data_IF_150449511218
#
_entry.id   IF_150449511218
#
_cell.length_a   1.000
_cell.length_b   1.000
_cell.length_c   1.000
_cell.angle_alpha   90.00
_cell.angle_beta   90.00
_cell.angle_gamma   90.00
#
_symmetry.space_group_name_H-M   'P 1'
#
loop_
_entity.id
_entity.type
_entity.pdbx_description
1 polymer ?
#
# COMPACT_ATOMS: atom_id res chain seq x y z
N UNK A 1 6.30 16.73 31.23
CA UNK A 1 5.81 18.19 30.52
C UNK A 1 4.74 18.33 29.43
N UNK A 2 3.65 19.71 29.94
CA UNK A 2 2.38 19.80 29.12
C UNK A 2 2.69 19.57 27.42
N UNK A 3 3.92 19.93 27.30
CA UNK A 3 4.14 20.71 25.16
C UNK A 3 4.64 19.21 25.05
N UNK A 4 4.73 18.12 25.23
CA UNK A 4 5.25 16.89 24.91
C UNK A 4 4.19 15.87 25.19
N UNK A 5 2.87 15.87 25.79
CA UNK A 5 1.68 15.39 25.83
C UNK A 5 0.63 15.93 25.10
N UNK A 6 0.80 17.16 24.78
CA UNK A 6 0.05 17.93 23.70
C UNK A 6 0.64 17.51 22.78
N UNK A 7 1.66 17.41 21.80
CA UNK A 7 2.28 16.80 20.67
C UNK A 7 1.82 15.62 20.94
N UNK A 8 2.20 14.62 21.57
CA UNK A 8 1.79 13.29 21.28
C UNK A 8 0.15 13.37 21.29
N UNK A 9 -0.31 13.63 21.72
CA UNK A 9 -1.76 14.03 21.68
C UNK A 9 -1.83 14.32 20.14
N UNK A 10 -1.32 15.45 19.88
CA UNK A 10 -1.99 16.00 18.35
C UNK A 10 -1.28 14.75 17.45
N UNK A 11 -0.07 13.81 17.61
CA UNK A 11 0.08 12.91 17.05
C UNK A 11 -0.16 11.78 16.97
N UNK A 12 -1.38 11.50 17.72
CA UNK A 12 -2.35 10.57 17.85
C UNK A 12 -3.26 10.65 17.31
N UNK A 13 -3.95 11.53 17.65
CA UNK A 13 -5.66 12.16 17.70
C UNK A 13 -5.71 13.10 16.00
N UNK A 14 -4.64 13.30 15.49
CA UNK A 14 -5.26 14.13 14.04
C UNK A 14 -4.07 13.03 13.10
N UNK A 15 -3.21 12.53 13.31
CA UNK A 15 -2.26 12.09 12.11
C UNK A 15 -2.96 10.93 11.83
N UNK A 16 -2.94 10.13 12.15
CA UNK A 16 -3.72 8.30 12.25
C UNK A 16 -5.26 8.81 11.67
N UNK A 17 -6.39 9.33 11.72
CA UNK A 17 -7.53 9.38 10.97
C UNK A 17 -7.70 9.40 9.98
N UNK A 18 -7.25 10.65 9.50
CA UNK A 18 -7.43 10.38 7.83
C UNK A 18 -6.60 11.01 7.14
N UNK A 19 -6.04 10.52 5.51
CA UNK A 19 -5.08 11.13 5.14
C UNK A 19 -5.55 12.70 4.63
N UNK A 20 -4.76 14.01 4.57
CA UNK A 20 -5.35 14.59 4.53
C UNK A 20 -5.14 15.58 3.50
N UNK A 21 -4.37 14.44 2.62
CA UNK A 21 -3.87 14.96 0.96
C UNK A 21 -2.82 15.74 0.69
N UNK A 22 -2.39 16.46 1.51
CA UNK A 22 -1.55 17.54 1.40
C UNK A 22 0.23 17.12 0.94
N UNK A 23 0.43 16.04 1.46
CA UNK A 23 1.71 14.99 1.05
C UNK A 23 1.57 14.07 0.14
N UNK A 24 2.54 13.79 -0.66
CA UNK A 24 2.63 12.58 -1.42
C UNK A 24 3.46 12.28 -0.70
N UNK A 25 3.04 10.48 -0.05
CA UNK A 25 3.71 9.58 0.31
C UNK A 25 5.16 9.18 0.04
N UNK A 26 6.38 9.10 1.03
CA UNK A 26 7.83 8.76 0.10
C UNK A 26 7.38 7.37 0.01
N UNK A 27 7.86 6.26 -0.76
CA UNK A 27 8.15 5.10 -0.59
C UNK A 27 8.22 4.53 0.08
N UNK A 28 8.83 4.69 1.66
CA UNK A 28 8.68 3.78 2.72
C UNK A 28 7.18 4.11 3.37
N UNK A 29 6.48 5.23 3.63
CA UNK A 29 5.33 5.22 3.44
C UNK A 29 4.22 4.17 2.73
N UNK A 30 4.32 4.45 1.66
CA UNK A 30 3.78 3.63 0.58
C UNK A 30 3.71 2.51 1.21
N UNK A 31 5.12 1.35 1.13
CA UNK A 31 5.53 0.11 1.71
C UNK A 31 4.27 -0.32 2.73
N UNK A 32 4.99 0.56 3.81
CA UNK A 32 4.45 0.14 5.17
C UNK A 32 2.94 -0.17 5.03
N UNK A 33 2.05 1.12 4.72
CA UNK A 33 0.58 1.18 4.49
C UNK A 33 0.25 0.13 3.88
N UNK A 34 0.45 -0.07 2.44
CA UNK A 34 0.15 -1.60 2.01
C UNK A 34 0.65 -2.64 3.12
N UNK A 35 1.46 -3.01 3.42
CA UNK A 35 1.71 -4.31 4.85
C UNK A 35 0.90 -4.42 5.67
N UNK A 36 0.94 -2.86 6.40
CA UNK A 36 -0.44 -3.38 7.30
C UNK A 36 -2.09 -3.11 6.88
N UNK A 37 -1.89 -2.57 5.86
CA UNK A 37 -3.57 -3.25 5.37
C UNK A 37 -3.72 -4.19 4.67
N UNK A 38 -2.58 -5.27 4.28
CA UNK A 38 -2.76 -6.32 3.88
C UNK A 38 -3.11 -7.57 5.08
N UNK A 39 -2.49 -6.55 6.42
CA UNK A 39 -1.71 -7.20 7.59
C UNK A 39 -0.69 -8.51 7.39
N UNK A 40 0.09 -8.22 6.71
CA UNK A 40 1.36 -8.99 6.22
C UNK A 40 1.98 -9.11 7.74
N UNK A 41 2.12 -10.29 8.35
CA UNK A 41 2.85 -10.27 9.47
C UNK A 41 4.11 -10.82 9.70
N UNK A 42 4.75 -11.09 8.28
CA UNK A 42 5.77 -12.05 8.42
C UNK A 42 6.50 -11.52 6.65
N UNK A 43 7.10 -10.30 6.25
CA UNK A 43 8.03 -10.17 5.00
C UNK A 43 9.03 -9.74 5.42
N UNK A 44 10.46 -10.18 4.86
CA UNK A 44 11.72 -10.17 4.83
C UNK A 44 12.22 -8.75 4.22
N UNK A 45 12.52 -8.24 5.20
CA UNK A 45 13.08 -6.52 5.44
C UNK A 45 13.80 -6.28 4.23
N UNK A 46 14.60 -7.25 3.96
CA UNK A 46 15.55 -7.06 2.57
C UNK A 46 14.44 -6.88 1.24
N UNK A 47 13.28 -7.21 1.09
CA UNK A 47 12.32 -7.60 0.07
C UNK A 47 12.05 -5.63 0.56
N UNK A 48 11.57 -5.53 1.41
CA UNK A 48 10.53 -3.96 1.54
C UNK A 48 11.90 -2.74 1.50
N UNK A 49 13.21 -3.37 1.70
CA UNK A 49 14.33 -2.27 0.74
C UNK A 49 14.37 -2.29 -0.45
N UNK A 50 14.57 -3.62 -1.28
CA UNK A 50 14.77 -3.51 -2.29
C UNK A 50 13.16 -2.87 -3.08
N UNK A 51 11.78 -3.36 -2.74
CA UNK A 51 10.67 -2.41 -2.94
C UNK A 51 10.55 -0.66 -2.72
N UNK A 52 11.33 -0.49 -1.77
CA UNK A 52 11.91 0.95 -1.73
C UNK A 52 12.76 1.87 -2.55
N UNK A 53 14.15 0.79 -2.91
CA UNK A 53 15.01 1.44 -3.92
C UNK A 53 14.29 1.62 -5.25
N UNK A 54 13.56 0.45 -5.55
CA UNK A 54 12.78 0.45 -6.70
C UNK A 54 11.78 1.69 -7.29
N UNK A 55 11.28 2.50 -5.84
CA UNK A 55 10.47 3.80 -6.20
C UNK A 55 11.16 4.47 -5.89
N UNK A 56 12.88 4.90 -5.79
CA UNK A 56 13.96 5.96 -5.80
C UNK A 56 14.38 6.26 -4.34
N UNK A 57 14.28 5.56 -3.59
CA UNK A 57 14.27 5.70 -2.68
C UNK A 57 15.53 4.83 -1.73
N UNK A 58 16.57 5.45 -2.02
CA UNK A 58 17.88 3.85 -1.31
C UNK A 58 18.60 4.15 -0.01
N UNK A 59 17.43 3.52 0.67
CA UNK A 59 17.82 3.65 2.41
C UNK A 59 19.43 4.06 2.61
N UNK A 60 19.23 4.85 3.46
CA UNK A 60 20.74 4.72 4.07
C UNK A 60 21.86 5.28 2.85
N UNK A 61 21.58 5.45 1.55
CA UNK A 61 22.41 5.84 0.33
C UNK A 61 21.65 7.13 -0.32
N UNK A 62 21.70 8.40 0.02
CA UNK A 62 20.79 9.40 -0.32
C UNK A 62 21.80 9.81 -1.15
N UNK A 63 21.25 10.66 -2.01
CA UNK A 63 22.06 11.05 -3.73
C UNK A 63 22.86 12.49 -3.22
N UNK A 64 22.25 13.02 -1.93
CA UNK A 64 23.29 14.66 -1.69
C UNK A 64 22.95 14.18 -0.34
N UNK A 65 24.17 15.67 -0.11
CA UNK A 65 23.83 15.79 1.69
C UNK A 65 22.02 16.38 1.77
N UNK A 66 21.55 17.08 1.03
CA UNK A 66 20.10 17.51 1.21
C UNK A 66 19.05 16.29 1.86
N UNK A 67 19.36 15.22 1.27
CA UNK A 67 18.98 13.93 1.63
C UNK A 67 18.15 13.82 0.12
N UNK A 68 16.81 13.11 -0.23
CA UNK A 68 15.87 13.17 -0.89
C UNK A 68 15.08 14.47 -1.06
N UNK A 69 14.77 14.65 -2.59
CA UNK A 69 13.88 15.65 -3.19
C UNK A 69 12.45 15.45 -2.60
N UNK A 70 11.95 14.85 -2.01
CA UNK A 70 10.65 14.63 -1.63
C UNK A 70 9.50 14.95 -2.90
N UNK A 71 8.27 15.06 -2.07
CA UNK A 71 6.95 15.65 -2.90
C UNK A 71 6.72 14.89 -4.25
N UNK A 72 7.22 15.76 -5.20
CA UNK A 72 6.46 15.30 -6.52
C UNK A 72 7.53 14.32 -7.27
N UNK A 73 8.71 14.33 -6.83
CA UNK A 73 9.84 13.08 -7.41
C UNK A 73 9.35 11.85 -7.11
N UNK A 74 8.49 12.31 -6.06
CA UNK A 74 8.20 10.75 -5.43
C UNK A 74 6.97 10.04 -6.71
N UNK A 75 6.49 10.82 -7.74
CA UNK A 75 5.55 10.49 -8.39
C UNK A 75 5.46 10.36 -9.73
N UNK A 76 6.77 10.48 -10.53
CA UNK A 76 6.86 10.21 -12.13
C UNK A 76 6.13 9.45 -12.55
N UNK A 77 5.83 9.41 -13.61
CA UNK A 77 5.01 8.11 -14.40
C UNK A 77 6.00 7.16 -14.33
N UNK A 78 7.31 6.55 -14.06
CA UNK A 78 8.21 5.59 -13.69
C UNK A 78 8.19 5.03 -12.83
N UNK A 79 8.13 5.81 -11.61
CA UNK A 79 7.89 5.58 -10.22
C UNK A 79 6.44 5.41 -9.89
N UNK A 80 5.70 5.72 -10.12
CA UNK A 80 3.73 5.71 -10.02
C UNK A 80 3.84 4.38 -10.74
N UNK A 81 4.75 4.22 -11.71
CA UNK A 81 4.07 2.54 -12.55
C UNK A 81 5.14 1.62 -11.30
N UNK A 82 6.08 1.68 -10.60
CA UNK A 82 6.77 0.90 -9.68
C UNK A 82 5.93 0.98 -8.76
N UNK A 83 5.03 1.43 -8.32
CA UNK A 83 4.05 1.87 -6.97
C UNK A 83 3.28 0.85 -7.24
N UNK A 84 2.37 0.97 -8.60
CA UNK A 84 1.51 -0.18 -8.78
C UNK A 84 1.83 -1.81 -9.16
N UNK A 85 3.36 -1.29 -9.72
CA UNK A 85 3.30 -3.34 -9.56
C UNK A 85 3.55 -3.57 -8.40
N UNK A 86 4.05 -2.99 -7.52
CA UNK A 86 4.45 -3.60 -5.97
C UNK A 86 3.21 -3.96 -5.25
N UNK A 87 2.38 -3.10 -5.53
CA UNK A 87 1.11 -3.19 -4.93
C UNK A 87 0.19 -3.97 -5.89
N UNK A 88 0.37 -4.79 -7.24
CA UNK A 88 -0.52 -5.61 -7.70
C UNK A 88 0.62 -7.11 -6.98
N UNK A 89 1.84 -6.81 -6.83
CA UNK A 89 3.01 -8.13 -6.39
C UNK A 89 2.09 -8.79 -5.02
N UNK A 90 2.07 -7.89 -3.64
CA UNK A 90 1.59 -7.78 -2.68
C UNK A 90 0.40 -7.95 -2.48
N UNK A 91 -0.97 -7.54 -3.14
CA UNK A 91 -2.00 -8.37 -3.13
C UNK A 91 -2.26 -9.27 -4.71
N UNK A 92 -1.67 -10.22 -5.09
CA UNK A 92 -1.69 -11.23 -5.61
C UNK A 92 -1.31 -12.49 -4.83
N UNK A 93 -0.24 -11.85 -3.74
CA UNK A 93 0.01 -12.98 -2.50
C UNK A 93 1.22 -13.93 -3.74
N UNK A 94 1.43 -13.89 -4.65
CA UNK A 94 2.30 -14.72 -5.50
C UNK A 94 3.46 -14.79 -4.83
N UNK A 95 4.15 -15.80 -5.18
CA UNK A 95 5.60 -16.32 -5.13
C UNK A 95 6.23 -15.46 -5.73
N UNK A 96 6.84 -14.41 -5.55
CA UNK A 96 7.83 -13.24 -6.46
C UNK A 96 8.85 -14.14 -6.48
N UNK A 97 9.29 -14.85 -7.71
CA UNK A 97 10.04 -15.23 -8.40
C UNK A 97 11.15 -14.89 -8.68
N UNK A 98 12.45 -15.24 -8.74
CA UNK A 98 13.63 -14.52 -8.81
C UNK A 98 14.05 -13.78 -10.55
N UNK A 99 13.08 -14.92 -10.47
CA UNK A 99 12.49 -14.16 -12.54
C UNK A 99 12.14 -13.09 -12.52
N UNK A 100 11.55 -12.61 -11.54
CA UNK A 100 10.62 -11.25 -12.01
C UNK A 100 11.52 -10.29 -11.22
N UNK A 101 12.85 -10.44 -10.98
CA UNK A 101 13.55 -9.44 -10.16
C UNK A 101 14.91 -9.53 -11.35
N UNK A 102 15.10 -9.37 -12.28
CA UNK A 102 16.35 -9.36 -13.42
C UNK A 102 17.80 -8.76 -12.80
N UNK A 103 17.29 -7.67 -11.69
CA UNK A 103 18.49 -6.68 -11.44
C UNK A 103 18.19 -6.85 -10.20
N UNK A 104 18.34 -7.74 -9.23
CA UNK A 104 19.05 -7.91 -7.93
C UNK A 104 20.66 -7.35 -8.07
N UNK A 105 20.98 -7.16 -7.13
CA UNK A 105 22.48 -7.41 -7.57
C UNK A 105 23.15 -9.01 -7.19
N UNK A 106 24.20 -8.97 -8.07
CA UNK A 106 24.97 -10.22 -7.83
C UNK A 106 26.06 -10.95 -6.53
N UNK A 107 26.05 -9.76 -5.89
CA UNK A 107 26.84 -10.22 -5.04
C UNK A 107 26.06 -11.06 -4.22
N UNK A 108 26.44 -12.28 -4.80
CA UNK A 108 27.41 -13.52 -3.96
C UNK A 108 26.20 -14.30 -2.62
N UNK A 109 25.61 -13.79 -2.14
CA UNK A 109 24.50 -14.80 -1.15
C UNK A 109 23.30 -14.38 -1.90
N UNK A 110 22.96 -15.67 -2.73
CA UNK A 110 21.60 -15.92 -2.69
C UNK A 110 20.32 -15.95 -1.56
N UNK A 111 19.80 -14.07 -2.45
CA UNK A 111 18.69 -14.07 -1.71
C UNK A 111 17.46 -15.23 -1.78
N UNK A 112 17.67 -15.86 -1.02
CA UNK A 112 16.43 -16.82 -0.50
C UNK A 112 15.50 -16.23 -0.22
N UNK A 113 14.70 -15.18 -1.24
CA UNK A 113 13.52 -15.01 -1.33
C UNK A 113 12.20 -16.06 -1.39
N UNK A 114 12.28 -17.08 -0.44
CA UNK A 114 11.16 -18.25 -0.19
C UNK A 114 9.84 -17.30 -0.03
N UNK A 115 9.19 -16.76 -0.94
CA UNK A 115 7.87 -16.44 -0.67
C UNK A 115 6.99 -17.23 -0.70
N UNK A 116 7.17 -18.17 0.72
CA UNK A 116 6.09 -18.73 0.57
C UNK A 116 4.76 -17.61 0.13
N UNK A 117 3.56 -18.54 0.34
CA UNK A 117 2.25 -17.99 -0.01
C UNK A 117 2.11 -16.74 0.75
N UNK A 118 2.46 -15.51 0.80
CA UNK A 118 2.24 -14.54 1.49
C UNK A 118 0.64 -14.98 2.27
N UNK A 119 0.37 -14.59 3.45
CA UNK A 119 -0.92 -14.72 4.13
C UNK A 119 -1.77 -13.64 3.87
N UNK A 120 -2.33 -12.96 3.11
CA UNK A 120 -2.99 -11.21 2.88
C UNK A 120 -4.56 -11.19 3.53
N UNK A 121 -4.57 -10.32 4.28
CA UNK A 121 -5.95 -10.67 4.82
C UNK A 121 -6.05 -8.78 4.65
N UNK A 122 -7.58 -8.36 4.46
CA UNK A 122 -8.08 -6.78 4.93
C UNK A 122 -9.17 -7.24 5.74
N UNK A 123 -9.12 -5.76 6.77
CA UNK A 123 -10.08 -5.80 7.27
C UNK A 123 -11.45 -5.51 6.84
N UNK A 124 -12.96 -5.69 6.71
CA UNK A 124 -13.96 -5.26 6.20
C UNK A 124 -15.08 -6.22 6.92
N UNK A 125 -16.30 -5.58 7.31
CA UNK A 125 -17.26 -6.25 7.91
C UNK A 125 -18.47 -7.25 6.74
N UNK A 126 -17.88 -8.50 7.34
CA UNK A 126 -18.69 -9.45 6.80
C UNK A 126 -20.03 -9.64 6.96
N UNK A 127 -20.70 -8.63 6.96
CA UNK A 127 -21.83 -8.54 6.95
C UNK A 127 -22.75 -7.26 6.48
N UNK A 128 -21.75 -6.62 5.64
CA UNK A 128 -21.73 -5.47 5.33
C UNK A 128 -22.22 -5.71 3.43
N UNK A 129 -22.95 -4.48 3.29
CA UNK A 129 -23.05 -4.50 1.96
C UNK A 129 -22.17 -3.90 0.67
N UNK A 130 -22.23 -4.34 -0.65
CA UNK A 130 -20.95 -4.20 -1.38
C UNK A 130 -20.63 -2.58 -1.08
N UNK A 131 -21.65 -1.31 -1.22
CA UNK A 131 -21.12 0.05 -1.15
C UNK A 131 -20.98 0.46 0.41
N UNK A 132 -21.36 -0.24 1.45
CA UNK A 132 -20.84 -0.23 3.03
C UNK A 132 -19.37 -0.12 2.60
N UNK A 133 -18.84 -1.81 2.15
CA UNK A 133 -17.72 -2.48 2.43
C UNK A 133 -16.13 -1.18 1.14
N UNK A 134 -17.12 -1.25 0.30
CA UNK A 134 -16.52 0.17 -0.36
C UNK A 134 -16.18 1.42 0.08
N UNK A 135 -17.37 1.93 0.93
CA UNK A 135 -17.14 3.32 2.02
C UNK A 135 -16.26 3.06 2.47
N UNK A 136 -16.00 2.08 3.11
CA UNK A 136 -15.04 1.60 4.50
C UNK A 136 -13.79 1.73 4.14
N UNK A 137 -13.73 0.57 3.09
CA UNK A 137 -12.03 0.80 2.75
C UNK A 137 -11.71 2.60 2.13
N UNK A 138 -12.61 2.70 1.12
CA UNK A 138 -12.59 4.26 0.83
C UNK A 138 -12.30 5.53 1.96
N UNK A 139 -13.00 5.07 2.92
CA UNK A 139 -12.84 6.03 4.05
C UNK A 139 -11.60 5.78 4.52
N UNK A 140 -11.42 4.62 4.75
CA UNK A 140 -9.90 4.15 5.60
C UNK A 140 -8.59 4.50 4.94
N UNK A 141 -8.99 4.72 3.71
CA UNK A 141 -7.39 4.76 2.57
C UNK A 141 -7.33 5.83 1.99
N UNK A 142 -8.29 6.33 1.36
CA UNK A 142 -8.59 7.80 0.79
C UNK A 142 -8.66 9.42 1.33
N UNK A 143 -8.01 10.19 1.58
CA UNK A 143 -8.30 11.36 1.60
C UNK A 143 -9.82 12.09 0.84
N UNK A 144 -9.90 11.92 0.17
CA UNK A 144 -11.30 12.12 -0.75
C UNK A 144 -11.48 11.18 -2.03
N UNK A 145 -12.99 10.72 -1.85
CA UNK A 145 -13.77 9.74 -2.76
C UNK A 145 -13.82 10.16 -4.08
N UNK A 146 -13.64 10.18 -5.02
CA UNK A 146 -14.39 10.54 -6.41
C UNK A 146 -15.24 9.60 -6.89
N UNK A 147 -16.70 10.06 -7.12
CA UNK A 147 -18.14 9.28 -7.38
C UNK A 147 -18.08 8.75 -8.62
N UNK A 148 -17.26 9.55 -9.63
CA UNK A 148 -16.77 8.14 -10.83
C UNK A 148 -16.14 7.23 -10.56
N UNK A 149 -15.15 7.20 -9.91
CA UNK A 149 -14.59 6.04 -9.69
C UNK A 149 -15.24 4.99 -8.98
N UNK A 150 -16.75 5.43 -8.05
CA UNK A 150 -17.30 4.53 -7.50
C UNK A 150 -18.08 3.24 -8.71
N UNK A 151 -18.52 3.55 -9.27
CA UNK A 151 -19.00 2.64 -10.49
C UNK A 151 -18.43 1.25 -10.69
N UNK A 152 -16.51 2.01 -11.03
CA UNK A 152 -15.56 1.20 -10.88
C UNK A 152 -15.42 0.03 -10.21
N UNK A 153 -15.74 0.53 -8.69
CA UNK A 153 -15.22 -0.01 -6.93
C UNK A 153 -16.54 -1.26 -7.26
N UNK A 154 -17.68 -0.25 -7.62
CA UNK A 154 -19.15 -1.69 -7.79
C UNK A 154 -18.61 -2.88 -8.56
N UNK A 155 -18.50 -2.53 -10.01
CA UNK A 155 -18.22 -3.30 -10.47
C UNK A 155 -16.59 -4.67 -10.36
N UNK A 156 -15.83 -3.94 -9.70
CA UNK A 156 -14.75 -4.94 -9.13
C UNK A 156 -15.17 -6.11 -8.20
N UNK A 157 -16.56 -5.78 -6.90
CA UNK A 157 -17.16 -6.66 -6.09
C UNK A 157 -17.84 -7.38 -6.91
N UNK A 158 -18.44 -7.03 -7.89
CA UNK A 158 -19.79 -7.60 -8.83
C UNK A 158 -20.91 -7.88 -7.69
N UNK A 159 -22.18 -7.62 -8.43
CA UNK A 159 -23.05 -7.51 -7.57
C UNK A 159 -24.04 -8.33 -6.71
N UNK A 160 -23.01 -10.02 -7.49
CA UNK A 160 -23.50 -11.42 -6.54
C UNK A 160 -22.37 -11.15 -5.48
N UNK A 161 -21.45 -10.57 -5.39
CA UNK A 161 -20.83 -10.49 -4.08
C UNK A 161 -21.10 -10.50 -2.90
N UNK A 162 -21.33 -12.00 -1.96
CA UNK A 162 -21.95 -12.19 -0.64
C UNK A 162 -19.92 -12.21 0.37
N UNK A 163 -19.81 -11.30 1.14
CA UNK A 163 -19.23 -10.89 2.29
C UNK A 163 -19.06 -11.92 3.11
N UNK A 164 -19.79 -12.79 3.43
CA UNK A 164 -20.01 -14.58 4.47
C UNK A 164 -18.76 -15.17 3.44
N UNK A 165 -18.60 -15.47 1.92
CA UNK A 165 -18.07 -16.47 1.26
C UNK A 165 -16.74 -16.51 1.92
N UNK A 166 -16.66 -17.64 0.90
CA UNK A 166 -14.88 -17.98 1.73
C UNK A 166 -13.87 -17.41 0.85
N UNK A 167 -14.70 -16.45 -0.82
CA UNK A 167 -13.76 -16.01 -1.37
C UNK A 167 -14.35 -14.35 -1.18
N UNK A 168 -14.36 -14.32 -0.19
CA UNK A 168 -14.97 -12.47 -0.08
C UNK A 168 -13.63 -12.41 -0.15
N UNK A 169 -12.42 -12.35 1.09
CA UNK A 169 -10.96 -11.80 1.09
C UNK A 169 -10.19 -11.26 -0.07
N UNK A 170 -10.67 -12.53 -1.56
CA UNK A 170 -9.96 -12.52 -2.41
C UNK A 170 -10.45 -11.18 -2.98
N UNK A 171 -11.97 -11.25 -3.36
CA UNK A 171 -12.41 -10.18 -3.78
C UNK A 171 -12.40 -8.57 -3.38
N UNK A 172 -12.34 -8.41 -1.76
CA UNK A 172 -11.83 -7.30 -1.04
C UNK A 172 -10.52 -7.06 -1.18
N UNK A 173 -9.68 -7.93 -1.22
CA UNK A 173 -8.30 -7.67 -1.79
C UNK A 173 -8.10 -7.31 -3.68
N UNK A 174 -9.15 -7.48 -4.36
CA UNK A 174 -8.69 -7.12 -5.51
C UNK A 174 -9.44 -5.09 -5.46
N UNK A 175 -10.42 -5.53 -4.71
CA UNK A 175 -10.88 -4.19 -4.63
C UNK A 175 -9.70 -2.77 -3.58
N UNK A 176 -9.04 -3.41 -3.13
CA UNK A 176 -8.25 -2.85 -2.27
C UNK A 176 -6.94 -2.60 -3.64
N UNK A 177 -6.68 -3.54 -4.06
CA UNK A 177 -5.29 -3.45 -5.29
C UNK A 177 -6.03 -2.02 -6.35
N UNK A 178 -7.25 -2.01 -6.36
CA UNK A 178 -7.94 -0.88 -7.09
C UNK A 178 -7.85 0.42 -6.46
N UNK A 179 -8.01 0.28 -5.38
CA UNK A 179 -7.83 1.42 -4.39
C UNK A 179 -6.24 2.02 -4.34
N UNK A 180 -5.08 1.12 -4.39
CA UNK A 180 -3.97 1.26 -4.07
C UNK A 180 -3.34 2.49 -5.55
N UNK A 181 -4.00 1.85 -6.38
CA UNK A 181 -3.35 2.66 -8.01
C UNK A 181 -4.30 3.87 -7.97
N UNK A 182 -5.32 4.91 -6.92
CA UNK A 182 -5.79 5.98 -7.45
C UNK A 182 -4.67 6.99 -6.89
N UNK A 183 -4.70 7.63 -7.95
CA UNK A 183 -3.92 9.25 -7.27
C UNK A 183 -4.16 9.45 -5.77
N UNK A 184 -5.42 9.46 -5.13
CA UNK A 184 -5.67 9.78 -3.60
C UNK A 184 -4.61 9.17 -2.68
N UNK A 185 -4.86 7.47 -3.00
CA UNK A 185 -3.71 6.45 -2.26
C UNK A 185 -2.70 6.96 -2.11
N UNK A 186 -1.85 8.03 -3.09
CA UNK A 186 -0.65 8.06 -2.75
C UNK A 186 -0.11 9.23 -2.33
N UNK A 187 -1.56 10.02 -1.33
CA UNK A 187 -1.14 10.67 -0.78
C UNK A 187 -1.73 10.80 0.37
N UNK A 188 -1.18 11.65 1.85
CA UNK A 188 -1.57 11.54 3.31
C UNK A 188 -2.09 12.90 4.08
#
# INVERSE_FOLDING_TARGET
>A
DKSYSLLLKILKEEYHKKPSGSKIKNPLEYILQLTEALQIKEIDATIIVFFIKQQGMDLFNQQNVKGWDGGKSWLTSQLYLQRNNVSDLLCNGRNINRKTFKNLPENGEELKISLEKIDIRINFNPKGTNKQIIKELSDAYLFQIDENIQKDKEAILKYDFDASSKNSQQAVVRLFNFITKSPEFQLI
#
